data_IF_947583806066
#
_entry.id   IF_947583806066
#
_cell.length_a   1.000
_cell.length_b   1.000
_cell.length_c   1.000
_cell.angle_alpha   90.00
_cell.angle_beta   90.00
_cell.angle_gamma   90.00
#
_symmetry.space_group_name_H-M   'P 1'
#
loop_
_entity.id
_entity.type
_entity.pdbx_description
1 polymer ?
#
# COMPACT_ATOMS: atom_id res chain seq x y z
N UNK A 1 -16.54 -39.36 -1.93
CA UNK A 1 -16.84 -37.82 -2.60
C UNK A 1 -17.15 -36.82 -1.28
N UNK A 2 -17.41 -36.83 -0.35
CA UNK A 2 -17.76 -35.95 0.57
C UNK A 2 -16.20 -35.11 1.60
N UNK A 3 -15.74 -36.21 1.67
CA UNK A 3 -14.03 -35.95 2.62
C UNK A 3 -13.21 -35.74 1.22
N UNK A 4 -13.02 -35.92 0.12
CA UNK A 4 -12.14 -35.82 -0.77
C UNK A 4 -12.70 -34.58 -1.88
N UNK A 5 -13.85 -33.69 -1.81
CA UNK A 5 -14.41 -33.24 -2.20
C UNK A 5 -14.35 -31.23 -1.22
N UNK A 6 -14.07 -31.77 0.05
CA UNK A 6 -14.33 -30.92 0.77
C UNK A 6 -15.64 -30.10 1.01
N UNK A 7 -16.60 -31.11 0.76
CA UNK A 7 -17.76 -30.59 1.42
C UNK A 7 -18.65 -32.21 1.95
N UNK A 8 -19.32 -31.04 3.15
CA UNK A 8 -20.42 -32.35 3.82
C UNK A 8 -21.45 -32.86 3.00
N UNK A 9 -21.73 -34.23 4.00
CA UNK A 9 -22.73 -34.63 2.79
C UNK A 9 -24.38 -33.94 3.09
N UNK A 10 -24.26 -33.05 3.98
CA UNK A 10 -25.55 -32.16 4.27
C UNK A 10 -25.57 -31.41 2.97
N UNK A 11 -24.09 -30.81 2.53
CA UNK A 11 -23.64 -29.57 1.84
C UNK A 11 -24.30 -30.06 0.24
N UNK A 12 -23.96 -31.53 -0.52
CA UNK A 12 -24.23 -32.47 -1.59
C UNK A 12 -25.33 -32.72 -1.77
N UNK A 13 -26.36 -33.19 -0.70
CA UNK A 13 -27.39 -33.21 -1.03
C UNK A 13 -28.24 -31.59 -1.28
N UNK A 14 -27.61 -30.31 -0.58
CA UNK A 14 -28.36 -29.42 -1.05
C UNK A 14 -27.96 -28.32 -2.15
N UNK A 15 -26.68 -28.72 -2.67
CA UNK A 15 -26.54 -28.63 -4.27
C UNK A 15 -26.90 -29.53 -5.11
N UNK A 16 -27.47 -30.65 -4.73
CA UNK A 16 -28.57 -31.81 -5.96
C UNK A 16 -29.54 -30.87 -5.95
N UNK A 17 -30.10 -30.70 -5.01
CA UNK A 17 -31.77 -29.68 -4.63
C UNK A 17 -31.66 -28.05 -5.67
N UNK A 18 -30.47 -27.84 -5.43
CA UNK A 18 -30.12 -26.45 -6.09
C UNK A 18 -29.94 -26.90 -7.64
N UNK A 19 -29.84 -27.96 -8.50
CA UNK A 19 -28.89 -28.37 -9.38
C UNK A 19 -27.82 -27.68 -9.67
N UNK A 20 -27.22 -27.64 -8.98
CA UNK A 20 -25.71 -26.92 -9.11
C UNK A 20 -24.91 -28.49 -8.99
N UNK A 21 -24.55 -29.46 -8.52
CA UNK A 21 -24.15 -30.57 -8.72
C UNK A 21 -25.03 -31.82 -8.49
N UNK A 22 -25.72 -32.48 -9.54
CA UNK A 22 -26.44 -33.25 -9.71
C UNK A 22 -25.75 -34.68 -9.70
N UNK A 23 -26.18 -35.61 -9.11
CA UNK A 23 -25.49 -36.93 -8.64
C UNK A 23 -25.66 -37.81 -9.54
N UNK A 24 -24.09 -38.56 -9.97
CA UNK A 24 -24.32 -39.60 -11.53
C UNK A 24 -25.37 -40.46 -11.18
N UNK A 25 -25.85 -41.01 -10.20
CA UNK A 25 -26.73 -41.75 -9.48
C UNK A 25 -27.58 -41.89 -8.37
N UNK A 26 -28.45 -41.64 -8.76
CA UNK A 26 -29.40 -42.08 -7.07
C UNK A 26 -30.46 -43.14 -6.99
N UNK A 27 -29.98 -44.21 -5.53
CA UNK A 27 -30.51 -45.08 -5.23
C UNK A 27 -32.06 -44.87 -5.21
N UNK A 28 -33.26 -45.97 -6.18
CA UNK A 28 -34.44 -45.57 -6.02
C UNK A 28 -34.98 -46.31 -4.60
N UNK A 29 -34.21 -46.85 -3.90
CA UNK A 29 -34.66 -47.70 -2.55
C UNK A 29 -34.14 -46.94 -1.25
N UNK A 30 -32.50 -46.57 -1.33
CA UNK A 30 -32.51 -46.08 -0.12
C UNK A 30 -32.06 -44.43 -0.39
N UNK A 31 -32.36 -43.71 -1.32
CA UNK A 31 -32.03 -42.70 -1.82
C UNK A 31 -30.88 -42.04 -1.49
N UNK A 32 -29.90 -43.28 -1.35
CA UNK A 32 -28.08 -43.21 -1.42
C UNK A 32 -27.58 -42.28 -3.15
N UNK A 33 -27.42 -41.16 -2.39
CA UNK A 33 -26.70 -40.51 -3.98
C UNK A 33 -25.08 -40.70 -4.34
N UNK A 34 -24.53 -41.74 -5.52
CA UNK A 34 -23.89 -41.91 -6.19
C UNK A 34 -22.78 -40.89 -6.69
N UNK A 35 -22.06 -40.74 -6.67
CA UNK A 35 -21.43 -39.20 -7.31
C UNK A 35 -20.13 -40.33 -8.11
N UNK A 36 -19.71 -39.51 -9.69
CA UNK A 36 -18.35 -40.24 -10.47
C UNK A 36 -17.46 -39.10 -9.67
N UNK A 37 -16.39 -39.55 -10.51
CA UNK A 37 -14.78 -39.23 -10.22
C UNK A 37 -14.45 -38.46 -10.66
N UNK A 38 -15.28 -37.65 -11.59
CA UNK A 38 -15.38 -36.62 -12.68
C UNK A 38 -16.06 -35.26 -12.07
N UNK A 39 -16.96 -35.32 -11.44
CA UNK A 39 -17.80 -34.87 -10.78
C UNK A 39 -17.18 -34.08 -9.04
N UNK A 40 -16.00 -35.16 -8.87
CA UNK A 40 -15.35 -34.47 -7.91
C UNK A 40 -14.66 -33.30 -8.34
N UNK A 41 -13.74 -32.92 -9.74
CA UNK A 41 -13.16 -31.70 -9.70
C UNK A 41 -14.37 -30.50 -9.96
N UNK A 42 -15.43 -30.85 -10.31
CA UNK A 42 -16.59 -29.67 -10.13
C UNK A 42 -16.90 -29.51 -8.70
N UNK A 43 -17.12 -30.78 -7.97
CA UNK A 43 -17.30 -30.23 -6.28
C UNK A 43 -16.03 -29.64 -5.67
N UNK A 44 -14.53 -29.53 -6.08
CA UNK A 44 -14.01 -28.94 -5.33
C UNK A 44 -13.78 -27.41 -6.10
N UNK A 45 -14.42 -27.30 -7.29
CA UNK A 45 -14.29 -25.90 -7.89
C UNK A 45 -15.31 -25.15 -7.32
N UNK A 46 -16.47 -25.84 -7.13
CA UNK A 46 -17.95 -25.15 -6.26
C UNK A 46 -17.00 -25.10 -4.84
N UNK A 47 -16.66 -25.96 -4.16
CA UNK A 47 -16.16 -25.75 -2.91
C UNK A 47 -15.14 -24.22 -2.65
N UNK A 48 -14.81 -23.97 -3.90
CA UNK A 48 -13.71 -22.89 -3.82
C UNK A 48 -14.71 -21.74 -3.75
N UNK A 49 -15.17 -21.48 -4.92
CA UNK A 49 -15.83 -20.47 -5.73
C UNK A 49 -17.18 -20.45 -4.18
N UNK A 50 -17.40 -21.16 -3.34
CA UNK A 50 -18.39 -20.63 -2.38
C UNK A 50 -17.42 -20.09 -0.91
N UNK A 51 -16.28 -20.58 -0.92
CA UNK A 51 -15.26 -19.83 -0.02
C UNK A 51 -15.10 -18.77 0.01
N UNK A 52 -14.89 -18.46 -1.60
CA UNK A 52 -14.96 -17.24 -2.41
C UNK A 52 -16.07 -16.02 -2.71
N UNK A 53 -17.00 -16.73 -1.41
CA UNK A 53 -18.44 -15.81 -1.57
C UNK A 53 -19.36 -15.67 -2.84
N UNK A 54 -18.88 -16.38 -3.64
CA UNK A 54 -19.74 -16.15 -5.16
C UNK A 54 -20.97 -16.54 -4.77
N UNK A 55 -22.16 -15.86 -5.58
CA UNK A 55 -23.78 -16.61 -5.32
C UNK A 55 -23.82 -17.56 -6.32
N UNK A 56 -24.45 -18.67 -5.82
CA UNK A 56 -24.58 -20.09 -6.33
C UNK A 56 -25.56 -19.81 -7.74
N UNK A 57 -25.90 -19.14 -8.27
CA UNK A 57 -26.63 -18.85 -9.73
C UNK A 57 -25.24 -18.81 -10.19
N UNK A 58 -24.19 -17.70 -10.19
CA UNK A 58 -23.12 -17.21 -10.93
C UNK A 58 -22.16 -18.81 -10.39
N UNK A 59 -22.07 -19.36 -9.79
CA UNK A 59 -21.42 -20.76 -9.75
C UNK A 59 -21.92 -21.93 -10.35
N UNK A 60 -23.19 -22.62 -10.65
CA UNK A 60 -23.79 -22.61 -11.58
C UNK A 60 -23.85 -22.18 -13.16
N UNK A 61 -23.62 -21.12 -13.92
CA UNK A 61 -22.81 -20.52 -14.84
C UNK A 61 -21.25 -20.55 -14.64
N UNK A 62 -20.44 -20.59 -14.19
CA UNK A 62 -19.19 -21.03 -14.01
C UNK A 62 -18.55 -22.66 -13.96
N UNK A 63 -19.62 -23.48 -13.64
CA UNK A 63 -19.52 -24.49 -13.78
C UNK A 63 -19.99 -25.60 -15.29
N UNK A 64 -21.11 -24.77 -15.60
CA UNK A 64 -21.54 -25.07 -17.12
C UNK A 64 -20.78 -24.54 -18.08
N UNK A 65 -19.98 -23.23 -17.98
CA UNK A 65 -18.94 -22.98 -18.79
C UNK A 65 -17.32 -23.66 -18.42
N UNK A 66 -17.75 -24.37 -17.49
CA UNK A 66 -16.08 -25.06 -17.14
C UNK A 66 -16.48 -26.80 -18.16
N UNK A 67 -17.87 -27.41 -17.99
CA UNK A 67 -17.66 -28.35 -19.06
C UNK A 67 -18.31 -28.38 -20.17
N UNK A 68 -18.34 -26.66 -20.84
CA UNK A 68 -18.34 -26.77 -21.99
C UNK A 68 -17.02 -25.62 -22.59
N UNK A 69 -16.33 -25.81 -23.68
CA UNK A 69 -15.44 -25.22 -23.83
C UNK A 69 -15.43 -23.73 -23.62
N UNK A 70 -15.98 -22.97 -23.06
CA UNK A 70 -16.21 -21.51 -23.01
C UNK A 70 -14.95 -20.75 -22.05
N UNK A 71 -14.19 -20.28 -22.14
CA UNK A 71 -13.01 -20.24 -20.83
C UNK A 71 -13.35 -18.74 -21.11
N UNK A 72 -13.87 -18.07 -21.98
CA UNK A 72 -13.92 -16.69 -21.70
C UNK A 72 -15.12 -16.13 -20.89
N UNK A 73 -16.06 -16.69 -21.15
CA UNK A 73 -17.03 -16.86 -20.14
C UNK A 73 -16.74 -16.89 -18.66
N UNK A 74 -16.31 -18.04 -18.42
CA UNK A 74 -15.75 -18.59 -16.64
C UNK A 74 -15.04 -17.26 -16.52
N UNK A 75 -14.11 -16.80 -17.38
CA UNK A 75 -13.27 -15.33 -16.86
C UNK A 75 -14.13 -14.07 -16.62
N UNK A 76 -15.20 -14.27 -17.49
CA UNK A 76 -15.84 -12.70 -17.17
C UNK A 76 -16.74 -12.81 -16.11
N UNK A 77 -16.96 -14.22 -15.72
CA UNK A 77 -17.69 -13.91 -14.67
C UNK A 77 -16.80 -14.04 -12.88
N UNK A 78 -15.79 -14.78 -13.12
CA UNK A 78 -14.72 -14.41 -12.06
C UNK A 78 -14.00 -13.04 -11.89
N UNK A 79 -14.20 -12.38 -13.11
CA UNK A 79 -13.79 -11.12 -13.55
C UNK A 79 -15.06 -10.03 -12.83
N UNK A 80 -16.39 -10.49 -13.06
CA UNK A 80 -17.30 -9.25 -12.58
C UNK A 80 -17.34 -9.43 -11.50
N UNK A 81 -17.09 -11.00 -10.48
CA UNK A 81 -17.35 -11.16 -8.89
C UNK A 81 -16.01 -10.47 -8.11
N UNK A 82 -15.17 -10.49 -8.85
CA UNK A 82 -13.57 -9.76 -8.03
C UNK A 82 -14.21 -8.76 -7.77
N UNK A 83 -14.38 -7.70 -8.91
CA UNK A 83 -14.97 -6.47 -9.08
C UNK A 83 -16.43 -6.38 -8.17
N UNK A 84 -17.18 -7.23 -8.28
CA UNK A 84 -18.23 -6.95 -7.08
C UNK A 84 -17.22 -6.69 -5.41
N UNK A 85 -16.90 -7.92 -5.09
CA UNK A 85 -16.25 -7.85 -3.80
C UNK A 85 -15.23 -6.42 -3.73
N UNK A 86 -14.52 -6.12 -4.29
CA UNK A 86 -13.98 -4.88 -4.40
C UNK A 86 -14.73 -3.87 -4.10
N UNK A 87 -16.11 -3.38 -4.86
CA UNK A 87 -16.60 -2.76 -4.69
C UNK A 87 -17.08 -3.01 -3.30
N UNK A 88 -17.48 -3.90 -2.77
CA UNK A 88 -18.60 -4.25 -1.73
C UNK A 88 -17.67 -3.69 -0.45
N UNK A 89 -16.13 -4.28 -0.58
CA UNK A 89 -15.17 -4.00 0.42
C UNK A 89 -15.24 -2.41 0.79
N UNK A 90 -15.14 -1.74 -0.54
CA UNK A 90 -15.02 -0.19 -0.33
C UNK A 90 -16.06 0.77 0.49
N UNK A 91 -17.34 -0.17 -0.15
CA UNK A 91 -18.26 0.83 0.36
C UNK A 91 -18.29 0.31 1.88
N UNK A 92 -18.33 -0.66 2.31
CA UNK A 92 -17.78 -1.29 4.19
C UNK A 92 -16.82 -0.35 4.42
N UNK A 93 -16.09 -0.02 4.23
CA UNK A 93 -14.97 0.82 4.72
C UNK A 93 -15.53 2.25 4.25
N UNK A 94 -16.14 2.63 3.72
CA UNK A 94 -16.64 3.98 3.79
C UNK A 94 -17.83 4.32 4.70
N UNK A 95 -18.71 3.36 5.15
CA UNK A 95 -19.75 2.92 5.93
C UNK A 95 -19.19 3.07 7.64
N UNK A 96 -18.17 2.11 7.45
CA UNK A 96 -17.03 2.24 8.85
C UNK A 96 -16.51 3.74 8.99
N UNK A 97 -15.79 4.30 8.20
CA UNK A 97 -15.34 5.46 8.82
C UNK A 97 -16.16 6.88 8.60
N UNK A 98 -17.51 6.34 8.17
CA UNK A 98 -18.52 7.45 8.70
C UNK A 98 -18.86 7.23 10.00
N UNK A 99 -19.28 5.98 10.41
CA UNK A 99 -19.70 5.47 11.64
C UNK A 99 -18.22 5.69 12.71
N UNK A 100 -17.29 6.25 12.20
CA UNK A 100 -15.90 6.31 13.07
C UNK A 100 -15.98 7.76 13.20
N UNK A 101 -16.28 8.27 12.45
CA UNK A 101 -16.73 9.97 11.90
C UNK A 101 -17.60 10.62 13.24
N UNK A 102 -18.59 9.57 13.27
CA UNK A 102 -20.08 9.77 14.01
C UNK A 102 -19.23 9.59 15.35
N UNK A 103 -18.79 8.54 16.11
CA UNK A 103 -18.39 8.40 17.17
C UNK A 103 -17.43 9.33 18.10
N UNK A 104 -16.46 10.04 17.05
CA UNK A 104 -15.39 11.34 17.24
C UNK A 104 -16.37 12.59 17.57
N UNK A 105 -17.69 12.75 16.73
CA UNK A 105 -18.11 13.82 17.56
C UNK A 105 -18.84 13.60 17.85
N UNK A 106 -19.45 12.25 18.55
CA UNK A 106 -20.18 12.28 19.87
C UNK A 106 -19.15 11.82 21.23
N UNK A 107 -17.91 11.44 21.23
CA UNK A 107 -16.82 11.62 22.16
C UNK A 107 -15.94 12.97 22.37
N UNK A 108 -15.90 14.07 21.26
CA UNK A 108 -15.68 15.35 21.37
C UNK A 108 -16.76 16.61 21.46
N UNK A 109 -17.76 16.56 22.46
CA UNK A 109 -18.97 17.40 22.65
C UNK A 109 -19.13 19.14 22.19
N UNK A 110 -17.57 19.29 22.52
CA UNK A 110 -17.58 21.20 21.74
C UNK A 110 -16.76 20.96 20.85
N UNK A 111 -17.92 21.47 19.48
CA UNK A 111 -17.76 22.74 19.03
C UNK A 111 -18.60 22.74 17.82
N UNK A 112 -19.98 23.41 18.51
CA UNK A 112 -20.98 23.66 17.32
C UNK A 112 -20.53 24.53 16.91
N UNK A 113 -20.63 24.84 15.32
CA UNK A 113 -21.72 26.16 14.60
C UNK A 113 -22.78 26.03 14.42
N UNK A 114 -23.59 27.06 14.94
CA UNK A 114 -24.77 26.99 15.11
C UNK A 114 -25.14 27.71 13.09
N UNK A 115 -26.31 26.40 12.90
CA UNK A 115 -27.03 25.96 11.84
C UNK A 115 -27.96 27.53 11.55
N UNK A 116 -27.50 28.25 10.70
CA UNK A 116 -28.81 28.45 10.76
C UNK A 116 -28.96 28.85 8.71
N UNK A 117 -30.06 27.96 8.47
CA UNK A 117 -31.12 27.77 7.12
C UNK A 117 -31.88 28.46 6.49
N UNK A 118 -31.72 28.67 5.18
CA UNK A 118 -32.07 29.00 4.43
C UNK A 118 -31.77 29.56 3.08
N UNK A 119 -31.44 28.26 2.11
CA UNK A 119 -31.87 28.69 0.72
C UNK A 119 -31.18 28.03 -0.81
N UNK A 120 -31.60 26.85 -1.26
CA UNK A 120 -30.92 26.01 -2.35
C UNK A 120 -30.40 26.83 -3.05
N UNK A 121 -29.60 26.32 -4.27
CA UNK A 121 -28.80 26.76 -5.50
C UNK A 121 -28.16 27.30 -5.55
N UNK A 122 -26.77 27.19 -5.69
CA UNK A 122 -25.17 27.99 -6.21
C UNK A 122 -24.89 28.75 -5.26
N UNK A 123 -23.70 28.37 -4.43
CA UNK A 123 -22.41 28.94 -4.44
C UNK A 123 -21.25 28.02 -3.32
N UNK A 124 -20.16 28.96 -4.20
CA UNK A 124 -18.82 27.70 -3.73
C UNK A 124 -18.06 27.61 -2.73
N UNK A 125 -18.04 26.15 -2.07
CA UNK A 125 -17.16 26.28 -0.87
C UNK A 125 -15.68 27.67 -0.84
N UNK A 126 -16.10 28.48 0.09
CA UNK A 126 -14.96 29.15 1.07
C UNK A 126 -14.12 28.47 1.13
N UNK A 127 -13.02 28.43 -0.23
CA UNK A 127 -11.87 27.37 0.32
C UNK A 127 -11.20 27.97 1.13
N UNK A 128 -10.74 27.24 2.16
CA UNK A 128 -10.18 27.40 3.11
C UNK A 128 -8.39 27.46 2.59
N UNK A 129 -8.20 28.75 2.00
CA UNK A 129 -6.64 28.92 1.31
C UNK A 129 -5.45 28.81 2.55
N UNK A 130 -5.00 27.60 3.15
CA UNK A 130 -3.36 27.41 3.26
C UNK A 130 -2.40 28.46 2.92
N UNK A 131 -2.23 29.21 3.31
CA UNK A 131 -0.38 29.49 2.91
C UNK A 131 0.57 29.31 4.36
N UNK A 132 2.04 28.84 4.19
CA UNK A 132 2.75 28.83 4.75
C UNK A 132 4.06 28.64 3.90
N UNK A 133 4.48 28.92 5.04
CA UNK A 133 6.36 29.27 4.85
C UNK A 133 7.04 27.84 4.95
N UNK A 134 8.41 27.75 4.24
CA UNK A 134 9.17 26.27 4.10
C UNK A 134 10.71 26.97 3.75
N UNK A 135 11.62 26.66 4.54
CA UNK A 135 13.03 27.08 4.07
C UNK A 135 13.03 26.30 2.94
N UNK A 136 13.56 26.72 1.69
CA UNK A 136 13.69 26.06 0.80
C UNK A 136 14.72 25.01 0.46
N UNK A 137 15.54 24.84 1.23
CA UNK A 137 16.84 23.95 1.70
C UNK A 137 16.02 22.69 2.08
N UNK A 138 15.37 22.51 3.11
CA UNK A 138 14.59 21.87 3.95
C UNK A 138 13.62 20.95 3.34
N UNK A 139 12.77 21.61 2.34
CA UNK A 139 11.92 20.94 1.19
C UNK A 139 12.47 20.29 0.68
N UNK A 140 13.42 20.86 -0.15
CA UNK A 140 14.58 20.41 -1.09
C UNK A 140 14.76 18.83 -0.75
N UNK A 141 15.76 19.30 0.62
CA UNK A 141 15.99 17.75 1.16
C UNK A 141 15.15 16.45 1.65
N UNK A 142 13.61 17.29 2.20
CA UNK A 142 12.39 16.27 2.03
C UNK A 142 11.53 16.15 1.03
N UNK A 143 11.61 16.22 -0.50
CA UNK A 143 11.40 16.06 -1.44
C UNK A 143 12.25 14.69 -2.35
N UNK A 144 13.91 14.87 -1.88
CA UNK A 144 15.10 13.97 -2.32
C UNK A 144 14.54 12.85 -1.36
N UNK A 145 14.78 13.05 -0.12
CA UNK A 145 13.99 12.28 0.25
C UNK A 145 13.03 11.27 0.52
N UNK A 146 11.71 11.31 -0.31
CA UNK A 146 10.63 10.60 -0.49
C UNK A 146 10.33 10.25 -2.02
N UNK A 147 10.36 11.56 -3.03
CA UNK A 147 9.69 11.08 -4.08
C UNK A 147 10.13 9.97 -4.93
N UNK A 148 10.98 9.05 -4.75
CA UNK A 148 11.34 8.16 -4.92
C UNK A 148 10.94 7.05 -4.69
N UNK A 149 10.44 6.78 -3.53
CA UNK A 149 9.26 5.90 -2.92
C UNK A 149 7.88 6.12 -3.59
N UNK A 150 7.43 6.76 -4.86
CA UNK A 150 6.08 7.20 -5.75
C UNK A 150 5.84 6.09 -6.02
N UNK A 151 4.20 5.18 -6.25
CA UNK A 151 4.47 4.20 -7.13
C UNK A 151 4.12 5.22 -8.45
N UNK A 152 4.43 3.60 -9.48
CA UNK A 152 4.17 4.00 -11.17
C UNK A 152 2.99 3.52 -11.80
N UNK A 153 2.42 2.40 -10.75
CA UNK A 153 1.14 1.58 -11.49
C UNK A 153 0.19 2.66 -11.36
N UNK A 154 -0.46 2.47 -12.90
CA UNK A 154 -2.05 3.20 -13.18
C UNK A 154 -2.86 2.68 -12.46
N UNK A 155 -3.23 1.48 -12.19
CA UNK A 155 -4.25 0.77 -11.12
C UNK A 155 -4.31 1.65 -9.91
N UNK A 156 -2.86 2.21 -9.08
CA UNK A 156 -2.89 2.50 -7.93
C UNK A 156 -2.53 3.88 -7.83
N UNK A 157 -3.36 4.67 -8.64
CA UNK A 157 -3.28 6.35 -8.90
C UNK A 157 -3.51 7.27 -7.39
N UNK A 158 -3.59 6.56 -6.44
CA UNK A 158 -3.44 7.14 -5.15
C UNK A 158 -1.95 6.81 -4.35
N UNK A 159 -0.98 6.10 -5.11
CA UNK A 159 0.52 6.14 -5.04
C UNK A 159 1.20 6.81 -5.92
N UNK A 160 0.61 7.87 -7.29
CA UNK A 160 1.41 8.60 -7.84
C UNK A 160 1.63 9.57 -7.84
N UNK A 161 1.60 9.89 -6.21
CA UNK A 161 1.95 11.12 -5.82
C UNK A 161 2.87 11.09 -4.50
N UNK A 162 2.88 12.41 -3.94
CA UNK A 162 3.85 12.44 -2.75
C UNK A 162 2.74 12.94 -1.61
N UNK A 163 2.80 12.71 -0.41
CA UNK A 163 1.51 12.80 0.43
C UNK A 163 1.57 14.61 1.58
N UNK A 164 1.43 15.66 1.12
CA UNK A 164 1.98 17.01 2.00
C UNK A 164 0.84 16.55 2.96
N UNK A 165 1.06 15.99 4.34
CA UNK A 165 0.65 16.42 5.78
C UNK A 165 1.03 17.46 6.62
N UNK A 166 0.52 18.21 6.11
CA UNK A 166 0.47 19.65 6.89
C UNK A 166 -0.03 19.47 8.71
N UNK A 167 0.70 19.73 9.80
CA UNK A 167 0.32 20.11 10.54
C UNK A 167 0.99 20.76 11.77
N UNK A 168 0.32 22.17 12.40
CA UNK A 168 0.86 22.83 13.07
C UNK A 168 2.05 23.69 12.17
N UNK A 169 3.52 23.86 13.38
CA UNK A 169 4.70 23.89 12.50
C UNK A 169 5.66 23.24 11.46
N UNK A 170 5.09 22.07 11.02
CA UNK A 170 5.87 20.68 10.30
C UNK A 170 4.83 20.63 9.39
N UNK A 171 5.58 20.29 8.38
CA UNK A 171 5.26 19.51 7.26
C UNK A 171 5.81 18.20 6.66
N UNK A 172 4.82 17.19 6.86
CA UNK A 172 5.76 16.15 6.25
C UNK A 172 5.17 15.41 5.39
N UNK A 173 6.40 14.83 4.53
CA UNK A 173 6.19 14.59 2.77
C UNK A 173 6.57 12.77 3.43
N UNK A 174 4.98 12.31 2.36
CA UNK A 174 5.44 11.06 2.51
C UNK A 174 4.80 10.40 1.29
N UNK A 175 5.27 9.16 0.77
CA UNK A 175 5.56 8.32 -0.50
C UNK A 175 5.68 6.82 -0.38
N UNK A 176 5.01 6.21 -0.99
CA UNK A 176 5.17 4.54 -1.34
C UNK A 176 4.54 4.05 -2.42
N UNK A 177 5.14 2.91 -2.65
CA UNK A 177 4.24 2.78 -4.03
C UNK A 177 4.24 0.92 -3.43
N UNK A 178 3.71 0.64 -2.24
CA UNK A 178 3.21 -0.61 -1.82
C UNK A 178 4.38 -1.32 -0.90
N UNK A 179 5.98 -1.32 -1.68
CA UNK A 179 6.84 -2.28 -1.36
C UNK A 179 7.57 -0.97 -0.58
N UNK A 180 7.94 0.14 -0.83
CA UNK A 180 8.57 1.04 0.37
C UNK A 180 7.77 2.44 0.69
N UNK A 181 8.15 2.64 1.95
CA UNK A 181 7.66 4.14 2.24
C UNK A 181 8.45 4.89 2.95
N UNK A 182 8.83 5.76 2.28
CA UNK A 182 9.60 7.30 2.44
C UNK A 182 8.63 8.46 2.92
N UNK A 183 9.25 8.96 4.47
CA UNK A 183 8.69 10.40 5.28
C UNK A 183 10.07 10.98 5.55
N UNK A 184 9.96 12.15 5.39
CA UNK A 184 10.61 13.24 5.87
C UNK A 184 9.40 14.53 6.23
N UNK A 185 10.48 15.34 6.71
CA UNK A 185 9.58 16.76 7.61
C UNK A 185 10.57 18.18 7.08
N UNK A 186 9.65 18.80 6.73
CA UNK A 186 10.29 20.39 6.86
C UNK A 186 9.55 21.20 7.93
N UNK A 187 10.27 22.17 8.39
CA UNK A 187 9.83 22.91 9.48
C UNK A 187 8.96 24.17 8.41
N UNK A 188 7.83 24.56 9.15
CA UNK A 188 6.82 25.43 8.38
C UNK A 188 6.48 26.72 9.65
N UNK A 189 6.12 27.93 9.17
CA UNK A 189 5.59 28.50 9.62
C UNK A 189 4.21 29.29 8.85
N UNK A 190 3.90 30.02 9.48
CA UNK A 190 2.27 30.88 8.85
C UNK A 190 1.24 29.61 8.96
N UNK A 191 0.97 28.57 9.12
CA UNK A 191 0.17 27.76 9.17
C UNK A 191 -0.48 27.49 10.68
N UNK A 192 -1.42 28.00 11.31
CA UNK A 192 -1.88 27.91 12.55
C UNK A 192 -3.25 27.34 12.35
N UNK A 193 -3.90 26.92 11.52
CA UNK A 193 -5.05 26.01 11.50
C UNK A 193 -5.07 24.53 11.24
N UNK A 194 -6.48 24.25 11.33
CA UNK A 194 -6.64 22.47 11.07
C UNK A 194 -5.47 21.76 10.61
N UNK A 195 -5.15 20.73 10.68
CA UNK A 195 -4.52 19.54 9.96
C UNK A 195 -5.08 19.28 8.75
N UNK A 196 -4.03 19.32 7.39
CA UNK A 196 -4.39 19.80 6.32
C UNK A 196 -3.26 18.94 5.34
N UNK A 197 -4.42 17.54 4.68
CA UNK A 197 -3.65 16.68 3.67
C UNK A 197 -3.72 16.67 2.12
N UNK A 198 -3.15 17.25 1.15
CA UNK A 198 -3.09 16.86 0.39
C UNK A 198 -2.01 16.05 -0.40
N UNK A 199 -2.69 15.46 -1.67
CA UNK A 199 -1.57 14.60 -2.72
C UNK A 199 -0.83 15.54 -4.19
N UNK A 200 0.12 15.22 -4.03
CA UNK A 200 0.72 16.05 -4.83
C UNK A 200 1.57 15.30 -5.98
N UNK A 201 0.94 15.14 -7.41
CA UNK A 201 1.34 14.19 -8.22
C UNK A 201 2.64 14.05 -8.67
N UNK A 202 3.17 12.99 -8.67
CA UNK A 202 4.41 12.89 -8.69
C UNK A 202 5.25 14.09 -9.82
N UNK A 203 4.87 14.33 -11.12
CA UNK A 203 5.67 15.44 -12.04
C UNK A 203 5.28 16.55 -11.34
N UNK A 204 4.49 17.02 -10.29
CA UNK A 204 4.40 18.26 -9.89
C UNK A 204 5.37 18.66 -8.90
N UNK A 205 5.52 17.50 -7.85
CA UNK A 205 6.63 17.20 -6.97
C UNK A 205 7.68 17.52 -7.65
N UNK A 206 8.02 16.55 -8.72
CA UNK A 206 9.93 16.99 -9.11
C UNK A 206 10.02 18.70 -9.74
N UNK A 207 8.87 19.04 -10.15
CA UNK A 207 8.71 20.69 -10.55
C UNK A 207 9.11 21.23 -9.41
N UNK A 208 8.12 20.88 -8.04
CA UNK A 208 8.45 21.34 -6.88
C UNK A 208 9.82 21.75 -6.85
N UNK A 209 10.66 20.33 -6.58
CA UNK A 209 11.58 20.35 -5.90
C UNK A 209 12.75 20.90 -7.10
N UNK A 210 12.91 21.07 -8.47
CA UNK A 210 13.49 21.72 -9.43
C UNK A 210 13.38 23.24 -8.79
N UNK A 211 12.24 23.73 -8.83
CA UNK A 211 12.29 24.81 -8.12
C UNK A 211 13.04 25.27 -7.13
N UNK A 212 12.96 24.63 -5.63
CA UNK A 212 13.55 24.92 -5.15
C UNK A 212 15.53 25.04 -5.15
N UNK A 213 15.79 25.89 -5.08
CA UNK A 213 17.08 26.47 -5.26
C UNK A 213 17.68 26.93 -3.78
N UNK A 214 18.74 27.44 -3.82
CA UNK A 214 19.87 28.26 -2.76
C UNK A 214 19.03 29.17 -1.88
N UNK A 215 17.37 29.56 -2.12
CA UNK A 215 17.17 30.39 -1.62
C UNK A 215 16.77 30.66 -0.09
N UNK A 216 16.39 31.35 0.16
CA UNK A 216 16.21 30.92 1.51
C UNK A 216 14.98 30.34 2.42
N UNK A 217 13.36 30.94 1.24
CA UNK A 217 12.46 30.43 1.53
C UNK A 217 11.70 30.16 0.37
N UNK A 218 10.62 29.08 0.77
CA UNK A 218 9.64 28.74 -0.13
C UNK A 218 8.14 29.25 0.41
N UNK A 219 7.51 29.53 -0.66
CA UNK A 219 5.78 29.93 -0.21
C UNK A 219 5.32 28.88 -0.52
N UNK A 220 4.74 27.92 0.08
CA UNK A 220 3.19 26.93 -0.21
C UNK A 220 2.26 27.35 -0.35
N UNK A 221 1.05 27.55 -0.76
CA UNK A 221 -0.60 27.40 -1.12
C UNK A 221 -0.86 26.58 -1.53
N UNK A 222 -1.82 26.54 -0.46
CA UNK A 222 -3.24 25.58 -0.89
C UNK A 222 -4.31 25.83 -0.89
N UNK A 223 -5.30 25.90 -2.51
CA UNK A 223 -6.18 26.20 -2.83
C UNK A 223 -7.17 25.35 -2.94
N UNK A 224 -8.34 24.76 -1.85
CA UNK A 224 -8.92 23.31 -2.42
C UNK A 224 -8.09 22.05 -2.74
N UNK A 225 -7.99 21.63 -4.35
CA UNK A 225 -7.34 20.75 -4.53
C UNK A 225 -6.22 21.56 -5.70
N UNK A 226 -5.99 22.42 -5.12
CA UNK A 226 -4.29 23.18 -6.42
C UNK A 226 -3.79 23.44 -5.27
N UNK A 227 -2.12 23.02 -5.06
CA UNK A 227 -1.03 23.52 -5.12
C UNK A 227 -0.34 23.99 -5.53
N UNK A 228 0.20 25.39 -5.12
CA UNK A 228 0.92 26.52 -5.91
C UNK A 228 2.37 26.24 -4.44
N UNK A 229 3.94 26.45 -5.66
CA UNK A 229 4.78 26.64 -4.62
C UNK A 229 5.38 28.13 -5.41
N UNK A 230 5.74 29.14 -4.58
CA UNK A 230 6.96 29.97 -5.11
C UNK A 230 8.06 30.23 -4.13
N UNK A 231 9.12 30.34 -5.32
CA UNK A 231 10.41 30.72 -4.64
C UNK A 231 10.86 32.00 -5.43
N UNK A 232 11.17 32.85 -4.84
CA UNK A 232 11.53 34.18 -5.05
C UNK A 232 10.57 35.17 -6.68
N UNK A 233 11.18 34.98 -7.58
CA UNK A 233 10.03 35.84 -9.07
C UNK A 233 9.50 34.47 -9.57
N UNK A 234 9.72 33.30 -9.11
CA UNK A 234 9.53 31.86 -9.80
C UNK A 234 8.74 30.92 -9.11
N UNK A 235 7.90 30.02 -10.14
CA UNK A 235 6.38 29.14 -9.18
C UNK A 235 6.44 28.46 -9.94
N UNK A 236 5.28 27.26 -9.43
CA UNK A 236 4.74 25.95 -10.24
C UNK A 236 3.71 25.98 -9.23
N UNK A 237 2.65 25.61 -10.28
CA UNK A 237 1.46 24.92 -9.20
C UNK A 237 0.78 23.63 -10.46
N UNK A 238 -0.34 23.20 -9.61
CA UNK A 238 -0.78 22.06 -10.56
C UNK A 238 -2.22 21.56 -9.65
N UNK A 239 -2.90 20.46 -10.00
CA UNK A 239 -4.16 20.23 -9.06
C UNK A 239 -3.43 18.92 -8.42
N UNK A 240 -3.69 18.53 -7.23
CA UNK A 240 -3.82 17.25 -6.10
C UNK A 240 -4.56 16.53 -6.82
N UNK A 241 -4.07 15.43 -6.71
CA UNK A 241 -5.11 13.76 -7.03
C UNK A 241 -5.89 14.23 -6.14
N UNK A 242 -6.97 13.30 -6.31
CA UNK A 242 -8.82 13.39 -5.61
C UNK A 242 -8.98 11.65 -5.02
N UNK A 243 -7.71 11.71 -4.24
CA UNK A 243 -7.55 10.31 -3.55
C UNK A 243 -7.49 10.65 -1.94
N UNK A 244 -7.64 9.77 -1.61
CA UNK A 244 -7.30 9.34 -0.03
C UNK A 244 -5.90 8.56 -0.65
N UNK A 245 -4.84 8.96 0.73
CA UNK A 245 -3.64 8.81 0.66
C UNK A 245 -3.60 7.12 2.01
N UNK A 246 -2.63 5.80 2.01
CA UNK A 246 -2.79 5.48 3.08
C UNK A 246 -2.48 5.57 4.05
N UNK A 247 -2.96 5.44 5.31
CA UNK A 247 -2.54 5.85 7.22
C UNK A 247 -0.96 5.32 7.72
N UNK A 248 -0.13 5.94 6.39
CA UNK A 248 0.72 5.67 7.56
C UNK A 248 1.44 6.11 8.79
N UNK A 249 0.79 6.57 9.42
CA UNK A 249 1.01 7.13 11.27
C UNK A 249 1.21 6.00 11.74
N UNK A 250 0.41 4.84 11.26
CA UNK A 250 0.78 3.30 11.83
C UNK A 250 2.00 2.91 11.93
N UNK A 251 2.39 2.99 10.50
CA UNK A 251 3.73 2.92 10.32
C UNK A 251 4.97 3.22 11.14
N UNK A 252 4.79 4.36 11.50
CA UNK A 252 6.00 5.34 11.83
C UNK A 252 6.03 4.58 13.68
N UNK A 253 5.39 3.75 13.94
CA UNK A 253 5.65 2.77 15.64
C UNK A 253 5.49 1.52 15.10
N UNK A 254 6.95 1.02 14.63
CA UNK A 254 6.97 -0.17 14.62
C UNK A 254 8.00 -0.95 16.12
N UNK A 255 7.47 -2.13 16.25
CA UNK A 255 7.69 -2.12 17.82
C UNK A 255 9.07 -2.44 17.20
N UNK A 256 10.07 -2.37 19.18
CA UNK A 256 11.75 -2.08 18.62
C UNK A 256 12.03 -3.31 17.91
N UNK A 257 12.73 -3.44 17.03
CA UNK A 257 13.18 -4.65 17.06
C UNK A 257 14.89 -4.78 16.61
N UNK A 258 15.65 -6.02 16.21
CA UNK A 258 16.95 -5.49 16.04
C UNK A 258 17.22 -4.48 15.79
N UNK A 259 18.26 -3.65 16.02
CA UNK A 259 19.22 -2.87 15.64
C UNK A 259 20.35 -2.68 15.40
N UNK A 260 20.86 -2.22 13.99
CA UNK A 260 22.45 -2.14 13.33
C UNK A 260 22.84 -0.84 13.16
N UNK A 261 24.19 -0.42 13.42
CA UNK A 261 24.26 0.95 12.69
C UNK A 261 25.23 0.72 12.17
N UNK A 262 25.10 1.39 10.49
CA UNK A 262 25.91 1.32 9.50
C UNK A 262 26.56 2.01 9.14
N UNK A 263 28.24 2.21 8.72
CA UNK A 263 28.35 3.46 7.75
C UNK A 263 27.48 3.31 6.07
N UNK A 264 27.37 4.07 6.25
CA UNK A 264 26.46 4.43 4.70
C UNK A 264 27.53 4.17 3.69
N UNK A 265 28.59 4.71 3.68
CA UNK A 265 29.52 4.52 2.31
C UNK A 265 30.04 2.95 2.42
N UNK A 266 30.57 2.29 3.42
CA UNK A 266 30.95 1.14 3.27
C UNK A 266 29.66 -0.06 3.00
N UNK A 267 28.47 0.17 3.42
CA UNK A 267 26.90 -0.63 3.26
C UNK A 267 26.99 -0.93 1.91
N UNK A 268 26.96 0.73 1.41
CA UNK A 268 26.16 1.00 -0.09
C UNK A 268 27.44 0.50 -0.63
N UNK A 269 29.05 0.70 -0.68
CA UNK A 269 29.72 -0.58 -1.39
C UNK A 269 29.63 -2.07 -1.71
N UNK A 270 29.28 -2.76 -0.45
CA UNK A 270 28.63 -3.56 -0.15
C UNK A 270 27.92 -4.06 -0.58
N UNK A 271 26.69 -3.32 -0.92
CA UNK A 271 25.25 -3.42 -1.56
C UNK A 271 25.71 -3.36 -3.22
N UNK A 272 26.33 -2.48 -3.72
CA UNK A 272 26.75 -2.46 -4.93
C UNK A 272 27.75 -3.30 -5.55
N UNK A 273 28.90 -4.02 -5.03
CA UNK A 273 29.54 -4.93 -5.26
C UNK A 273 29.24 -6.29 -5.01
N UNK A 274 28.31 -6.50 -3.90
CA UNK A 274 27.96 -8.01 -3.30
C UNK A 274 26.81 -8.72 -4.23
N UNK A 275 26.78 -9.92 -3.55
CA UNK A 275 26.18 -10.85 -4.13
C UNK A 275 24.77 -10.55 -4.53
N UNK A 276 24.18 -11.00 -5.84
CA UNK A 276 22.48 -10.61 -6.24
C UNK A 276 22.16 -12.37 -6.81
N UNK A 277 20.72 -12.44 -5.95
CA UNK A 277 19.70 -12.97 -6.41
C UNK A 277 18.39 -12.99 -7.10
N UNK A 278 18.45 -13.51 -7.90
CA UNK A 278 17.31 -13.65 -8.68
C UNK A 278 15.88 -13.25 -8.27
N UNK A 279 14.93 -12.27 -8.44
CA UNK A 279 13.66 -12.23 -7.80
C UNK A 279 12.75 -13.99 -8.54
N UNK A 280 12.49 -15.19 -7.58
CA UNK A 280 11.74 -15.81 -8.71
C UNK A 280 10.36 -15.36 -8.75
N UNK A 281 9.93 -14.09 -7.94
CA UNK A 281 8.64 -13.90 -8.10
C UNK A 281 8.71 -12.76 -9.18
N UNK A 282 8.49 -13.13 -10.24
CA UNK A 282 8.19 -12.31 -10.98
C UNK A 282 6.63 -10.92 -11.19
N UNK A 283 7.30 -9.73 -10.83
CA UNK A 283 6.20 -8.29 -10.93
C UNK A 283 4.72 -9.02 -11.69
N UNK A 284 3.77 -8.26 -12.05
CA UNK A 284 2.36 -8.19 -12.80
C UNK A 284 3.26 -7.98 -14.21
N UNK A 285 4.02 -7.05 -14.54
CA UNK A 285 5.09 -6.64 -15.77
C UNK A 285 5.92 -6.96 -16.31
N UNK A 286 6.17 -8.43 -15.42
CA UNK A 286 6.95 -9.14 -15.93
C UNK A 286 8.95 -9.73 -15.72
N UNK A 287 8.88 -8.35 -14.97
CA UNK A 287 10.67 -7.88 -14.49
C UNK A 287 10.62 -8.84 -13.59
N UNK A 288 12.30 -9.04 -13.43
CA UNK A 288 13.25 -9.48 -12.31
C UNK A 288 13.53 -8.70 -11.73
N UNK A 289 13.42 -8.73 -10.14
CA UNK A 289 14.25 -7.63 -9.65
C UNK A 289 15.29 -8.25 -9.32
N UNK A 290 16.30 -7.63 -8.73
CA UNK A 290 17.76 -8.14 -8.22
C UNK A 290 17.45 -8.20 -6.63
N UNK A 291 17.73 -9.37 -5.47
CA UNK A 291 17.58 -9.25 -4.55
C UNK A 291 18.97 -9.24 -3.62
N UNK A 292 19.49 -8.41 -2.59
CA UNK A 292 20.21 -8.32 -1.39
C UNK A 292 19.70 -9.23 -0.31
N UNK A 293 20.58 -10.14 0.05
CA UNK A 293 20.22 -10.61 0.75
C UNK A 293 21.06 -10.19 2.33
N UNK A 294 20.44 -9.65 3.07
CA UNK A 294 20.70 -9.51 4.92
C UNK A 294 20.77 -9.77 5.64
N UNK A 295 21.92 -10.20 6.48
CA UNK A 295 22.14 -11.22 7.92
C UNK A 295 22.13 -10.19 8.92
N UNK A 296 21.45 -10.46 9.74
CA UNK A 296 21.86 -10.00 10.80
C UNK A 296 22.65 -10.26 12.16
N UNK A 297 23.56 -10.46 12.72
CA UNK A 297 24.09 -10.84 13.73
C UNK A 297 24.00 -10.47 14.98
N UNK A 298 24.45 -11.58 15.62
CA UNK A 298 23.79 -11.51 17.58
C UNK A 298 24.57 -10.15 17.80
N UNK A 299 25.93 -9.78 17.30
CA UNK A 299 26.20 -8.49 17.70
C UNK A 299 26.02 -7.16 16.84
N UNK A 300 24.48 -7.66 16.15
CA UNK A 300 24.33 -6.13 15.23
C UNK A 300 25.00 -5.75 14.15
N UNK A 301 26.23 -6.30 13.72
CA UNK A 301 26.63 -6.24 12.38
C UNK A 301 25.68 -6.97 11.08
N UNK A 302 25.64 -6.41 10.14
CA UNK A 302 24.59 -6.26 8.65
C UNK A 302 25.57 -6.89 7.98
N UNK A 303 25.55 -8.00 7.44
CA UNK A 303 26.37 -8.49 6.16
C UNK A 303 25.68 -8.44 5.02
N UNK A 304 25.70 -8.47 3.78
CA UNK A 304 25.59 -9.05 2.44
C UNK A 304 26.50 -10.13 2.22
N UNK A 305 25.40 -11.00 1.74
CA UNK A 305 25.73 -13.01 1.85
C UNK A 305 25.10 -13.62 0.68
N UNK A 306 26.13 -14.61 0.49
CA UNK A 306 25.54 -15.35 -0.42
C UNK A 306 24.31 -16.12 -0.43
N UNK A 307 23.74 -16.97 -1.11
CA UNK A 307 22.80 -17.27 -1.43
C UNK A 307 23.61 -19.41 -1.42
N UNK A 308 23.17 -19.29 -0.24
CA UNK A 308 23.94 -20.65 0.45
C UNK A 308 24.29 -21.03 1.14
N UNK A 309 23.73 -19.95 2.37
CA UNK A 309 24.18 -20.06 4.23
C UNK A 309 22.77 -20.66 4.82
N UNK A 310 22.60 -21.61 5.32
CA UNK A 310 21.48 -22.30 5.62
C UNK A 310 21.03 -21.83 7.17
N UNK A 311 21.03 -20.50 7.19
CA UNK A 311 20.76 -19.81 8.52
C UNK A 311 19.25 -19.44 8.31
N UNK A 312 18.60 -20.18 9.25
CA UNK A 312 17.13 -19.26 9.65
C UNK A 312 17.42 -17.68 10.21
N UNK A 313 16.58 -16.67 9.28
CA UNK A 313 16.96 -15.47 9.41
C UNK A 313 17.34 -14.96 8.41
N UNK A 314 17.58 -14.95 7.52
CA UNK A 314 18.18 -13.86 6.67
C UNK A 314 16.88 -13.08 5.64
N UNK A 315 17.21 -11.63 5.74
CA UNK A 315 16.07 -10.87 5.23
C UNK A 315 16.19 -10.49 3.40
N UNK A 316 15.85 -10.65 2.69
CA UNK A 316 15.73 -10.57 1.21
C UNK A 316 14.95 -9.40 0.79
N UNK A 317 15.92 -8.35 0.14
CA UNK A 317 15.23 -7.09 -0.10
C UNK A 317 15.96 -6.49 -1.62
N UNK A 318 14.43 -5.79 -2.27
CA UNK A 318 15.07 -5.52 -3.30
C UNK A 318 16.42 -4.46 -3.26
N UNK A 319 17.24 -5.01 -4.34
CA UNK A 319 18.38 -4.39 -4.29
C UNK A 319 18.42 -2.45 -4.81
N UNK A 320 17.71 -2.10 -5.53
CA UNK A 320 17.45 -1.30 -6.06
C UNK A 320 16.41 0.33 -5.08
N UNK A 321 15.80 -0.33 -4.46
CA UNK A 321 14.58 -0.19 -3.49
C UNK A 321 15.72 0.28 -2.31
N UNK A 322 16.98 -0.83 -1.85
CA UNK A 322 17.54 -0.30 -0.58
C UNK A 322 18.48 0.69 -0.82
N UNK A 323 19.31 0.72 -2.27
CA UNK A 323 19.87 1.50 -2.52
C UNK A 323 19.65 3.31 -2.69
N UNK A 324 18.34 2.95 -3.37
CA UNK A 324 17.29 4.77 -2.63
C UNK A 324 17.08 5.01 -2.01
N UNK A 325 17.09 3.93 -0.45
CA UNK A 325 16.84 4.40 0.67
C UNK A 325 18.09 4.73 1.49
N UNK A 326 19.38 4.07 0.88
CA UNK A 326 20.97 4.60 1.55
C UNK A 326 21.15 5.97 0.90
N UNK A 327 20.76 6.29 -0.18
CA UNK A 327 21.13 7.62 -0.81
C UNK A 327 20.25 8.33 -0.61
N UNK A 328 18.80 8.82 0.00
CA UNK A 328 18.28 9.35 0.41
C UNK A 328 18.45 9.62 1.89
N UNK A 329 19.30 8.38 2.66
CA UNK A 329 20.22 9.33 4.18
C UNK A 329 21.07 9.10 4.07
N UNK A 330 21.57 9.57 2.89
CA UNK A 330 23.27 10.28 2.77
C UNK A 330 24.09 10.68 3.62
N UNK A 331 24.58 10.11 4.75
CA UNK A 331 24.80 10.82 5.69
C UNK A 331 26.09 9.62 6.55
N UNK A 332 27.04 9.57 6.90
CA UNK A 332 27.81 9.00 7.57
C UNK A 332 27.47 7.87 8.32
N UNK A 333 25.92 7.66 8.90
CA UNK A 333 25.80 6.62 9.42
C UNK A 333 23.98 6.57 9.59
N UNK A 334 23.67 5.22 9.04
CA UNK A 334 22.16 5.13 9.26
C UNK A 334 21.94 3.71 10.75
N UNK A 335 20.68 3.97 11.10
CA UNK A 335 20.14 2.89 12.24
C UNK A 335 19.57 1.81 11.51
N UNK A 336 19.69 0.78 10.36
CA UNK A 336 18.52 0.03 10.68
C UNK A 336 18.06 -1.26 11.44
N UNK A 337 16.65 -1.12 11.57
CA UNK A 337 15.81 -1.56 12.04
C UNK A 337 15.14 -2.92 11.88
N UNK A 338 15.24 -3.95 12.09
CA UNK A 338 14.82 -5.35 11.73
C UNK A 338 14.12 -6.37 12.65
N UNK A 339 12.66 -6.41 11.94
CA UNK A 339 12.00 -7.56 13.07
C UNK A 339 12.10 -8.85 12.13
N UNK A 340 10.84 -9.70 12.59
CA UNK A 340 10.97 -11.37 11.72
C UNK A 340 11.54 -11.29 10.39
N UNK A 341 11.70 -12.20 9.54
CA UNK A 341 12.21 -11.87 7.98
C UNK A 341 11.71 -11.13 7.11
N UNK A 342 9.72 -11.47 7.69
CA UNK A 342 8.67 -11.06 6.82
C UNK A 342 8.40 -9.35 7.48
N UNK A 343 9.34 -8.85 8.47
CA UNK A 343 8.61 -7.83 8.79
C UNK A 343 9.58 -6.33 7.96
N UNK A 344 8.61 -5.52 8.17
CA UNK A 344 9.16 -4.09 7.81
C UNK A 344 10.91 -3.84 7.80
N UNK A 345 11.53 -3.96 6.72
CA UNK A 345 13.00 -3.09 7.16
C UNK A 345 12.99 -1.52 7.50
N UNK A 346 12.85 -1.31 8.41
CA UNK A 346 13.29 0.85 8.99
C UNK A 346 15.20 0.72 8.46
N UNK A 347 14.99 1.82 7.90
CA UNK A 347 16.18 2.78 7.73
C UNK A 347 15.98 4.33 8.46
N UNK A 348 16.49 4.38 9.58
CA UNK A 348 16.34 6.08 10.46
C UNK A 348 17.74 6.78 10.64
N UNK A 349 17.45 7.59 10.40
CA UNK A 349 18.78 8.29 11.43
C UNK A 349 19.04 8.68 12.61
N UNK A 350 20.31 9.03 12.92
CA UNK A 350 20.61 8.90 14.19
C UNK A 350 20.29 10.24 14.57
N UNK A 351 20.18 11.45 14.15
CA UNK A 351 19.87 12.97 14.58
C UNK A 351 18.33 12.89 14.33
N UNK A 352 17.32 12.35 13.51
CA UNK A 352 15.99 12.59 13.71
C UNK A 352 15.64 11.43 13.31
N UNK A 353 14.33 11.21 14.76
CA UNK A 353 13.43 10.09 14.59
C UNK A 353 12.66 9.98 13.84
N UNK A 354 11.82 11.49 13.16
CA UNK A 354 10.62 11.72 12.78
C UNK A 354 10.63 11.32 11.03
N UNK A 355 11.91 11.22 10.60
CA UNK A 355 12.40 11.19 9.02
C UNK A 355 12.94 9.39 8.82
N UNK A 356 12.32 8.57 8.22
CA UNK A 356 12.40 7.18 8.04
C UNK A 356 11.81 6.94 6.46
N UNK A 357 12.63 5.62 6.49
CA UNK A 357 12.40 4.74 5.03
C UNK A 357 12.12 3.28 5.70
N UNK A 358 10.93 2.75 5.11
CA UNK A 358 10.32 1.30 5.12
C UNK A 358 10.78 0.87 3.60
N UNK A 359 11.09 -0.30 3.42
CA UNK A 359 11.29 -1.42 2.71
C UNK A 359 10.63 -2.79 3.21
N UNK A 360 9.84 -3.35 2.62
CA UNK A 360 9.04 -4.78 2.53
C UNK A 360 10.23 -5.88 2.24
N UNK A 361 10.41 -6.77 2.98
CA UNK A 361 11.30 -7.84 2.62
C UNK A 361 10.97 -8.74 1.59
N UNK A 362 10.84 -9.37 0.49
CA UNK A 362 11.00 -10.34 -0.11
C UNK A 362 10.97 -11.73 -0.32
N UNK A 363 9.91 -12.27 0.24
CA UNK A 363 9.44 -13.51 0.81
C UNK A 363 10.46 -14.69 -0.19
N UNK A 364 11.39 -15.20 0.58
CA UNK A 364 12.35 -15.98 0.25
C UNK A 364 11.32 -17.89 -0.35
N UNK A 365 11.05 -18.37 -1.11
CA UNK A 365 10.82 -19.58 -1.26
C UNK A 365 11.24 -20.44 -0.72
N UNK A 366 11.87 -21.70 -0.08
CA UNK A 366 12.58 -22.70 0.74
C UNK A 366 12.40 -24.16 0.08
#
# INVERSE_FOLDING_TARGET
MARASGLGVSALRFYDGAGVLVPAWVDPVSGYRWYGPEQLEEARLLARLRRAGMPLADIRLVLAGWCGADTDLVRGLLEAHLRRLERGLSDARGEFSTIRALLELRENPMTTPTTDASSAATAGAAATTVRLTVPAPELAAALDAVRFAAGTDPELPMLGGVLFDIEGEALRVVATDRYRLAVARAATTGHAGPRVQILVPSPLADAMRALLSEDASARLTVDGARVALETGERQTAGRCLDHDFPDYRRLVRLPAGRRAVVDVADFRDAVETGPVRASEVREEDGSSHDLTLLKVAADGAVTVCEDGDDDQGLVAVNRAYLLDALTAGARDRLVLEFGTPTAPLAFRRTDTEDAFSLLMPVRLEN
#
